data_IF_486589459174
#
_entry.id   IF_486589459174
#
_cell.length_a   1.000
_cell.length_b   1.000
_cell.length_c   1.000
_cell.angle_alpha   90.00
_cell.angle_beta   90.00
_cell.angle_gamma   90.00
#
_symmetry.space_group_name_H-M   'P 1'
#
loop_
_entity.id
_entity.type
_entity.pdbx_description
1 polymer ?
#
# COMPACT_ATOMS: atom_id res chain seq x y z
N UNK A 1 14.37 18.90 -41.93
CA UNK A 1 13.63 18.78 -40.46
C UNK A 1 13.86 17.34 -40.92
N UNK A 2 14.49 15.89 -40.04
CA UNK A 2 14.07 14.92 -39.70
C UNK A 2 12.83 14.05 -39.48
N UNK A 3 11.82 13.85 -40.43
CA UNK A 3 10.59 13.10 -39.64
C UNK A 3 10.75 12.21 -38.38
N UNK A 4 10.16 12.64 -37.26
CA UNK A 4 10.27 11.16 -36.02
C UNK A 4 9.39 10.79 -36.42
N UNK A 5 9.25 9.37 -36.96
CA UNK A 5 8.48 8.14 -36.77
C UNK A 5 8.09 7.87 -35.56
N UNK A 6 7.02 8.39 -34.79
CA UNK A 6 6.29 8.32 -33.77
C UNK A 6 5.86 6.54 -34.22
N UNK A 7 6.33 5.80 -34.58
CA UNK A 7 5.70 3.91 -34.63
C UNK A 7 6.77 3.26 -35.25
N UNK A 8 7.61 3.19 -35.81
CA UNK A 8 8.18 2.29 -35.42
C UNK A 8 7.90 0.67 -35.21
N UNK A 9 7.59 0.79 -34.28
CA UNK A 9 6.82 -0.47 -32.85
C UNK A 9 5.68 -0.37 -33.08
N UNK A 10 4.16 0.60 -33.58
CA UNK A 10 3.77 1.16 -33.22
C UNK A 10 3.11 1.37 -31.46
N UNK A 11 1.48 1.77 -31.60
CA UNK A 11 1.39 1.66 -30.20
C UNK A 11 1.67 0.78 -28.71
N UNK A 12 2.56 -0.27 -29.18
CA UNK A 12 3.20 -1.33 -28.26
C UNK A 12 3.86 -0.25 -26.87
N UNK A 13 4.43 0.52 -27.38
CA UNK A 13 5.11 0.95 -26.03
C UNK A 13 4.13 1.78 -25.28
N UNK A 14 3.39 2.78 -25.79
CA UNK A 14 2.79 3.84 -25.09
C UNK A 14 1.71 2.57 -24.07
N UNK A 15 1.46 1.56 -24.57
CA UNK A 15 0.42 1.22 -24.09
C UNK A 15 1.43 0.30 -23.17
N UNK A 16 2.41 -0.49 -22.83
CA UNK A 16 3.01 -0.99 -22.03
C UNK A 16 3.21 -0.11 -20.87
N UNK A 17 4.56 1.19 -20.82
CA UNK A 17 4.31 2.07 -20.13
C UNK A 17 3.24 2.41 -19.94
N UNK A 18 1.53 2.40 -20.55
CA UNK A 18 0.85 3.06 -19.56
C UNK A 18 0.15 1.42 -18.58
N UNK A 19 0.45 0.55 -18.67
CA UNK A 19 -0.08 -0.42 -18.06
C UNK A 19 1.11 -1.18 -16.79
N UNK A 20 2.17 -0.38 -17.07
CA UNK A 20 3.84 -0.41 -16.18
C UNK A 20 2.92 0.39 -14.91
N UNK A 21 2.46 1.83 -15.32
CA UNK A 21 2.26 2.87 -14.04
C UNK A 21 0.85 2.51 -13.34
N UNK A 22 0.03 1.59 -14.33
CA UNK A 22 -1.15 1.22 -13.71
C UNK A 22 -1.12 0.17 -12.79
N UNK A 23 0.07 -1.01 -13.05
CA UNK A 23 0.22 -2.15 -11.80
C UNK A 23 0.93 -1.49 -11.32
N UNK A 24 2.15 -0.54 -11.26
CA UNK A 24 2.62 0.27 -9.93
C UNK A 24 1.52 0.85 -8.91
N UNK A 25 0.92 1.88 -9.97
CA UNK A 25 -0.22 2.24 -8.99
C UNK A 25 -0.57 1.48 -8.20
N UNK A 26 -1.46 0.66 -8.35
CA UNK A 26 -2.39 -0.33 -8.07
C UNK A 26 -1.65 -1.22 -7.08
N UNK A 27 -0.53 -1.10 -7.13
CA UNK A 27 0.30 -2.38 -6.07
C UNK A 27 0.91 -1.10 -4.99
N UNK A 28 1.20 0.11 -5.02
CA UNK A 28 1.16 1.11 -4.16
C UNK A 28 0.30 1.25 -3.33
N UNK A 29 -0.92 1.89 -4.18
CA UNK A 29 -2.33 1.97 -3.36
C UNK A 29 -2.92 1.02 -2.53
N UNK A 30 -2.25 -0.28 -2.77
CA UNK A 30 -2.93 -1.54 -1.77
C UNK A 30 -1.66 -1.39 -0.81
N UNK A 31 -0.59 -1.36 -1.33
CA UNK A 31 0.53 -1.06 0.00
C UNK A 31 0.00 0.05 0.96
N UNK A 32 -0.28 1.14 0.56
CA UNK A 32 -0.72 2.57 0.88
C UNK A 32 -1.73 2.16 1.94
N UNK A 33 -2.73 1.41 1.57
CA UNK A 33 -3.80 1.06 2.59
C UNK A 33 -3.18 0.21 3.96
N UNK A 34 -2.45 -0.90 3.46
CA UNK A 34 -1.65 -1.66 4.50
C UNK A 34 -0.74 -0.84 5.31
N UNK A 35 0.04 0.07 4.86
CA UNK A 35 0.75 0.99 6.00
C UNK A 35 0.23 2.11 6.22
N UNK A 36 -1.14 2.06 6.16
CA UNK A 36 -2.33 3.15 7.36
C UNK A 36 -2.77 1.69 8.41
N UNK A 37 -3.07 0.78 7.90
CA UNK A 37 -3.61 -0.36 9.00
C UNK A 37 -2.24 -1.33 10.01
N UNK A 38 -0.72 -0.57 9.46
CA UNK A 38 -0.02 -1.11 10.41
C UNK A 38 0.17 -0.57 11.79
N UNK A 39 0.52 -2.14 12.61
CA UNK A 39 0.03 -1.84 13.67
C UNK A 39 1.84 -1.38 14.64
N UNK A 40 2.75 -1.80 14.14
CA UNK A 40 3.98 -1.88 14.71
C UNK A 40 4.48 -0.95 13.53
N UNK A 41 6.02 0.09 14.16
CA UNK A 41 6.80 0.86 13.34
C UNK A 41 7.55 -0.14 11.68
N UNK A 42 7.97 -1.18 12.77
CA UNK A 42 8.50 -1.72 11.34
C UNK A 42 7.37 -2.36 10.27
N UNK A 43 6.29 -2.58 10.79
CA UNK A 43 5.44 -3.17 9.29
C UNK A 43 5.17 -1.54 8.72
N UNK A 44 4.76 -0.52 9.56
CA UNK A 44 5.00 0.67 8.55
C UNK A 44 6.20 1.00 7.70
N UNK A 45 7.15 0.48 7.85
CA UNK A 45 8.52 0.80 7.29
C UNK A 45 8.39 0.02 5.76
N UNK A 46 7.78 -1.05 6.20
CA UNK A 46 7.96 -2.18 5.36
C UNK A 46 6.91 -2.04 4.32
N UNK A 47 5.92 -1.57 4.98
CA UNK A 47 4.64 -1.36 3.72
C UNK A 47 4.70 0.10 3.06
N UNK A 48 5.63 1.05 3.63
CA UNK A 48 6.03 2.33 2.93
C UNK A 48 6.91 2.07 1.54
N UNK A 49 8.18 1.22 1.97
CA UNK A 49 9.05 0.71 0.82
C UNK A 49 8.51 -0.12 0.10
N UNK A 50 7.49 -1.19 0.34
CA UNK A 50 6.85 -1.67 -0.72
C UNK A 50 6.39 -0.77 -1.66
N UNK A 51 5.28 0.04 -1.01
CA UNK A 51 4.65 1.29 -1.58
C UNK A 51 5.41 2.11 -2.83
N UNK A 52 6.70 2.88 -2.38
CA UNK A 52 7.39 3.53 -2.92
C UNK A 52 8.14 2.90 -3.99
N UNK A 53 8.47 1.96 -3.81
CA UNK A 53 9.25 0.77 -4.87
C UNK A 53 8.39 -0.02 -5.88
N UNK A 54 7.26 0.09 -5.28
CA UNK A 54 5.53 -0.04 -6.64
C UNK A 54 5.62 1.30 -7.22
N UNK A 55 5.38 2.38 -6.74
CA UNK A 55 4.98 3.30 -7.68
C UNK A 55 6.27 4.16 -8.41
N UNK A 56 7.09 4.66 -7.15
CA UNK A 56 8.30 5.51 -8.36
C UNK A 56 9.17 4.24 -9.20
N UNK A 57 9.54 2.74 -8.73
CA UNK A 57 10.28 2.03 -9.39
C UNK A 57 9.89 1.34 -10.19
N UNK A 58 8.58 0.71 -10.31
CA UNK A 58 7.48 0.23 -11.50
C UNK A 58 7.09 1.56 -12.06
N UNK A 59 5.98 2.23 -11.47
CA UNK A 59 4.99 2.67 -11.99
C UNK A 59 4.90 4.08 -12.59
N UNK A 60 6.47 5.27 -12.33
CA UNK A 60 7.08 5.97 -12.40
C UNK A 60 8.69 5.61 -13.12
N UNK A 61 9.50 5.22 -12.75
CA UNK A 61 10.57 4.77 -13.12
C UNK A 61 10.39 4.21 -14.66
N UNK A 62 10.10 2.89 -14.25
CA UNK A 62 9.97 1.61 -15.25
C UNK A 62 9.10 2.18 -16.95
N UNK A 63 7.95 3.09 -16.10
CA UNK A 63 7.22 3.22 -17.06
C UNK A 63 7.84 4.44 -17.89
N UNK A 64 8.84 5.45 -17.39
CA UNK A 64 9.95 6.38 -18.10
C UNK A 64 10.61 5.83 -19.24
N UNK A 65 11.25 5.14 -18.66
CA UNK A 65 12.49 4.31 -18.92
C UNK A 65 12.39 3.82 -20.48
N UNK A 66 10.76 2.45 -20.82
CA UNK A 66 10.52 1.53 -21.35
C UNK A 66 9.68 2.98 -22.36
N UNK A 67 8.98 3.64 -22.23
CA UNK A 67 8.33 4.57 -22.85
C UNK A 67 9.51 4.98 -23.45
N UNK A 68 10.64 5.57 -22.88
CA UNK A 68 12.01 6.13 -24.03
C UNK A 68 12.56 5.57 -24.59
N UNK A 69 12.66 3.76 -24.52
CA UNK A 69 13.26 2.90 -24.92
C UNK A 69 12.64 3.28 -26.19
N UNK A 70 11.26 2.62 -26.67
CA UNK A 70 10.29 2.50 -27.67
C UNK A 70 10.35 3.77 -28.75
N UNK A 71 11.11 4.99 -28.15
CA UNK A 71 11.70 5.59 -29.26
C UNK A 71 12.94 5.46 -30.25
N UNK A 72 13.03 5.15 -31.46
CA UNK A 72 13.73 5.26 -32.12
C UNK A 72 14.29 6.54 -33.17
N UNK A 73 15.26 7.47 -33.13
CA UNK A 73 15.75 8.23 -34.09
C UNK A 73 16.57 7.90 -34.81
N UNK A 74 15.53 8.31 -36.19
CA UNK A 74 16.56 7.67 -37.34
C UNK A 74 17.84 8.06 -37.71
N UNK A 75 18.74 7.54 -38.05
CA UNK A 75 20.43 7.80 -38.17
C UNK A 75 21.03 8.00 -36.86
N UNK A 76 20.62 7.63 -35.90
CA UNK A 76 21.63 7.65 -35.23
C UNK A 76 21.54 6.29 -33.73
N UNK A 77 22.10 5.62 -33.31
CA UNK A 77 22.11 4.54 -32.28
C UNK A 77 21.96 5.12 -30.62
N UNK A 78 20.86 5.61 -30.26
CA UNK A 78 20.72 5.66 -28.77
C UNK A 78 21.50 5.05 -27.93
N UNK A 79 22.34 5.81 -27.17
CA UNK A 79 22.75 5.16 -25.62
C UNK A 79 22.60 5.84 -24.67
N UNK A 80 22.95 4.77 -23.53
CA UNK A 80 22.09 5.06 -22.27
C UNK A 80 23.30 4.92 -21.47
N UNK A 81 23.66 5.93 -20.20
CA UNK A 81 24.31 6.08 -19.53
C UNK A 81 23.69 4.96 -18.09
N UNK A 82 24.42 3.95 -17.47
CA UNK A 82 24.00 3.10 -16.87
C UNK A 82 23.96 3.55 -15.48
N UNK A 83 24.68 4.31 -14.95
CA UNK A 83 24.69 5.24 -14.01
C UNK A 83 23.73 5.78 -12.96
N UNK A 84 23.66 7.36 -14.22
CA UNK A 84 22.33 8.19 -14.34
C UNK A 84 20.89 7.28 -14.57
N UNK A 85 21.22 6.32 -14.86
CA UNK A 85 19.70 5.15 -15.39
C UNK A 85 19.54 5.52 -14.05
N UNK A 86 20.40 4.26 -12.84
CA UNK A 86 20.02 4.04 -11.86
C UNK A 86 19.96 4.99 -10.76
N UNK A 87 20.78 6.49 -10.72
CA UNK A 87 20.38 7.09 -10.38
C UNK A 87 19.02 8.05 -10.18
N UNK A 88 18.81 8.05 -11.06
CA UNK A 88 17.04 8.39 -11.58
C UNK A 88 15.81 7.39 -10.69
N UNK A 89 16.25 6.45 -10.58
CA UNK A 89 15.20 4.80 -10.29
C UNK A 89 15.23 5.26 -8.72
N UNK A 90 16.57 5.74 -8.56
CA UNK A 90 17.07 5.89 -6.58
C UNK A 90 15.78 7.49 -6.36
N UNK A 91 16.22 7.84 -7.08
CA UNK A 91 15.25 9.60 -7.35
C UNK A 91 13.96 9.44 -6.86
N UNK A 92 13.13 8.63 -7.69
CA UNK A 92 11.93 8.30 -7.92
C UNK A 92 11.26 7.92 -6.60
N UNK A 93 12.43 7.03 -6.42
CA UNK A 93 11.87 6.16 -4.68
C UNK A 93 11.83 6.63 -3.92
N UNK A 94 13.24 7.65 -3.74
CA UNK A 94 13.39 8.52 -2.43
C UNK A 94 12.27 9.58 -2.62
N UNK A 95 12.03 9.98 -3.40
CA UNK A 95 11.07 10.95 -3.62
C UNK A 95 9.31 10.49 -3.39
N UNK A 96 8.88 9.19 -4.15
CA UNK A 96 7.72 8.91 -3.40
C UNK A 96 7.58 8.31 -1.76
N UNK A 97 8.91 7.60 -1.36
CA UNK A 97 8.56 7.62 0.18
C UNK A 97 8.84 8.64 0.72
N UNK A 98 9.48 9.86 0.37
CA UNK A 98 9.50 11.33 1.58
C UNK A 98 8.19 11.61 1.07
N UNK A 99 7.26 11.88 0.01
CA UNK A 99 6.43 12.46 0.32
C UNK A 99 5.09 11.51 0.80
N UNK A 100 5.55 9.87 0.58
CA UNK A 100 4.12 9.31 1.15
C UNK A 100 4.42 9.30 2.40
N UNK A 101 5.39 9.17 3.11
CA UNK A 101 5.95 9.30 5.05
C UNK A 101 5.17 10.43 5.22
N UNK A 102 5.35 12.07 4.23
CA UNK A 102 4.58 12.91 5.43
C UNK A 102 3.42 13.11 5.15
N UNK A 103 2.54 12.18 4.14
CA UNK A 103 1.05 12.17 3.79
C UNK A 103 0.84 11.02 4.61
N UNK A 104 1.48 10.01 4.95
CA UNK A 104 0.12 9.27 5.46
C UNK A 104 0.87 8.60 6.97
N UNK A 105 1.95 9.60 7.34
CA UNK A 105 2.83 9.25 9.03
C UNK A 105 2.55 10.59 9.64
N UNK A 106 2.81 11.30 9.20
CA UNK A 106 2.87 12.81 9.81
C UNK A 106 1.95 13.23 10.28
N UNK A 107 2.30 14.01 11.89
CA UNK A 107 1.02 14.62 12.38
C UNK A 107 0.73 16.10 11.84
N UNK A 108 0.11 16.46 12.22
CA UNK A 108 -1.24 18.08 11.85
C UNK A 108 -2.10 17.65 10.67
N UNK A 109 -2.47 19.00 10.01
CA UNK A 109 -3.68 19.09 9.39
C UNK A 109 -2.93 18.26 7.46
N UNK A 110 -4.22 17.39 7.56
CA UNK A 110 -3.89 16.29 6.48
C UNK A 110 -3.98 16.81 5.21
N UNK A 111 -4.56 18.06 4.72
CA UNK A 111 -4.96 18.86 3.04
C UNK A 111 -3.01 19.44 3.10
N UNK A 112 -2.63 19.71 4.21
CA UNK A 112 -1.04 20.56 4.31
C UNK A 112 0.27 19.13 4.17
N UNK A 113 -0.24 18.08 4.65
CA UNK A 113 0.42 17.19 4.26
C UNK A 113 0.70 16.55 3.04
N UNK A 114 -0.70 16.36 2.18
CA UNK A 114 -0.63 15.91 1.06
C UNK A 114 -0.38 17.18 0.04
N UNK A 115 -0.37 18.31 0.11
CA UNK A 115 0.51 19.66 -0.56
C UNK A 115 1.69 19.40 -0.48
N UNK A 116 2.19 19.28 0.67
CA UNK A 116 3.60 19.22 1.36
C UNK A 116 4.55 17.95 0.44
N UNK A 117 3.92 17.23 0.69
CA UNK A 117 4.32 15.47 -0.03
C UNK A 117 3.87 15.65 -0.85
N UNK A 118 3.27 16.54 -2.19
CA UNK A 118 2.76 16.33 -3.17
C UNK A 118 3.77 17.21 -4.30
N UNK A 119 4.17 18.52 -3.58
CA UNK A 119 5.38 19.50 -3.97
C UNK A 119 6.35 18.53 -4.07
N UNK A 120 7.07 17.50 -3.05
CA UNK A 120 7.92 16.94 -3.13
C UNK A 120 8.06 16.00 -3.59
N UNK A 121 7.54 15.09 -3.94
CA UNK A 121 7.12 13.85 -4.54
C UNK A 121 7.18 14.34 -5.98
N UNK A 122 6.49 15.35 -6.62
CA UNK A 122 6.27 15.68 -7.47
C UNK A 122 7.62 16.57 -8.68
N UNK A 123 8.24 17.44 -7.44
CA UNK A 123 9.60 17.80 -7.78
C UNK A 123 10.33 16.72 -8.43
N UNK A 124 10.56 15.22 -7.27
CA UNK A 124 11.39 14.33 -7.55
C UNK A 124 11.63 13.54 -8.32
N UNK A 125 9.52 13.58 -8.92
CA UNK A 125 9.48 12.78 -10.10
C UNK A 125 10.03 13.33 -11.68
N UNK A 126 9.90 14.90 -11.31
CA UNK A 126 10.52 15.91 -12.62
C UNK A 126 11.98 15.63 -12.45
N UNK A 127 12.58 15.49 -11.48
CA UNK A 127 14.22 15.34 -11.11
C UNK A 127 14.55 13.94 -12.03
N UNK A 128 13.72 12.88 -11.37
CA UNK A 128 13.84 11.59 -11.86
C UNK A 128 13.68 11.65 -13.47
N UNK A 129 12.57 12.30 -14.09
CA UNK A 129 12.31 12.33 -15.41
C UNK A 129 13.43 13.18 -16.28
N UNK A 130 13.91 14.11 -15.83
CA UNK A 130 14.74 15.16 -16.49
C UNK A 130 16.31 14.16 -16.16
N UNK A 131 16.62 13.48 -14.80
CA UNK A 131 18.20 12.61 -14.84
C UNK A 131 17.54 11.67 -15.58
N UNK A 132 16.87 10.98 -16.07
CA UNK A 132 16.80 10.00 -17.15
C UNK A 132 17.02 10.30 -18.77
N UNK A 133 16.14 11.45 -18.69
CA UNK A 133 16.41 12.12 -20.08
C UNK A 133 17.84 12.49 -20.35
N UNK A 134 18.60 12.87 -19.31
CA UNK A 134 19.90 13.25 -19.00
C UNK A 134 21.33 11.93 -19.38
N UNK A 135 20.42 10.73 -19.23
CA UNK A 135 20.89 9.67 -19.28
C UNK A 135 21.54 9.25 -20.91
N UNK A 136 20.39 10.03 -22.03
CA UNK A 136 20.32 9.50 -23.14
C UNK A 136 21.57 10.17 -24.09
N UNK A 137 22.65 9.49 -24.63
CA UNK A 137 23.71 9.88 -25.53
C UNK A 137 23.32 9.56 -26.75
N UNK A 138 23.21 10.68 -27.84
CA UNK A 138 22.74 10.61 -28.88
C UNK A 138 23.82 11.71 -29.96
N UNK A 139 23.77 11.53 -30.60
CA UNK A 139 25.12 12.40 -31.98
C UNK A 139 24.33 13.52 -32.12
N UNK A 140 24.21 14.26 -31.23
CA UNK A 140 23.51 16.03 -31.89
C UNK A 140 23.41 16.77 -30.35
N UNK A 141 22.17 18.19 -30.37
CA UNK A 141 22.33 18.47 -29.28
C UNK A 141 20.75 18.60 -29.29
N UNK A 142 20.56 18.25 -28.11
CA UNK A 142 19.19 18.41 -27.41
C UNK A 142 18.79 19.44 -26.34
N UNK A 143 18.11 20.36 -27.24
CA UNK A 143 17.19 21.64 -26.83
C UNK A 143 15.81 21.77 -26.28
N UNK A 144 15.47 23.00 -25.41
CA UNK A 144 14.38 22.08 -24.40
C UNK A 144 13.29 23.61 -24.58
N UNK A 145 12.34 23.39 -25.08
CA UNK A 145 11.53 24.14 -24.43
C UNK A 145 11.47 25.31 -23.20
N UNK A 146 11.41 25.57 -22.33
CA UNK A 146 11.22 25.93 -21.09
C UNK A 146 9.95 26.34 -20.70
N UNK A 147 8.99 26.79 -21.47
CA UNK A 147 7.71 26.87 -21.13
C UNK A 147 6.94 25.38 -20.97
N UNK A 148 7.60 24.17 -21.65
CA UNK A 148 6.82 22.57 -21.81
C UNK A 148 7.48 22.26 -20.27
N UNK A 149 8.78 22.68 -20.11
CA UNK A 149 9.31 21.84 -19.16
C UNK A 149 8.72 22.71 -17.94
N UNK A 150 8.30 23.80 -17.84
CA UNK A 150 6.82 24.23 -16.29
C UNK A 150 6.59 24.04 -16.38
N UNK A 151 5.59 23.63 -17.56
CA UNK A 151 4.27 22.99 -17.46
C UNK A 151 4.38 21.33 -17.04
N UNK A 152 5.40 20.38 -17.96
CA UNK A 152 5.42 19.25 -17.14
C UNK A 152 5.81 19.07 -16.04
N UNK A 153 6.69 20.16 -15.50
CA UNK A 153 6.73 20.23 -13.94
C UNK A 153 5.75 20.37 -12.91
N UNK A 154 4.62 21.29 -13.28
CA UNK A 154 3.23 21.63 -12.44
C UNK A 154 2.39 20.13 -13.14
N UNK A 155 1.62 19.88 -14.17
CA UNK A 155 1.69 18.34 -14.25
C UNK A 155 1.72 17.39 -13.04
N UNK A 156 3.47 17.52 -13.21
CA UNK A 156 4.23 16.48 -12.07
C UNK A 156 4.01 16.25 -10.54
N UNK A 157 4.10 17.56 -10.27
CA UNK A 157 3.10 18.51 -8.90
C UNK A 157 1.94 18.09 -8.69
N UNK A 158 0.45 18.58 -9.48
CA UNK A 158 -0.63 18.39 -9.18
C UNK A 158 -0.60 16.71 -9.34
N UNK A 159 -0.12 15.86 -10.29
CA UNK A 159 -0.40 14.60 -10.22
C UNK A 159 -0.04 13.77 -8.65
N UNK A 160 1.29 14.08 -8.68
CA UNK A 160 1.98 14.03 -7.24
C UNK A 160 1.12 13.64 -5.83
N UNK A 161 0.00 14.87 -5.96
CA UNK A 161 -0.48 15.44 -5.04
C UNK A 161 -1.84 14.54 -4.88
N UNK A 162 -2.34 14.50 -5.68
CA UNK A 162 -3.78 13.59 -6.46
C UNK A 162 -3.23 12.06 -6.11
N UNK A 163 -2.35 11.21 -6.18
CA UNK A 163 -1.53 10.14 -5.68
C UNK A 163 -1.80 10.12 -4.21
N UNK A 164 -0.75 11.30 -3.85
CA UNK A 164 -0.61 11.08 -2.16
C UNK A 164 -2.39 10.93 -2.11
N UNK A 165 -3.06 12.14 -2.03
CA UNK A 165 -4.63 12.14 -1.56
C UNK A 165 -5.52 11.10 -1.54
N UNK A 166 -5.02 10.29 -3.22
CA UNK A 166 -5.93 9.00 -3.48
C UNK A 166 -4.91 7.90 -2.20
N UNK A 167 -4.23 7.69 -2.22
CA UNK A 167 -3.05 7.15 -1.35
C UNK A 167 -3.78 7.06 0.15
N UNK A 168 -4.20 8.06 0.77
CA UNK A 168 -4.78 8.06 1.91
C UNK A 168 -6.30 8.33 1.98
N UNK A 169 -7.30 8.54 1.32
CA UNK A 169 -8.13 8.56 0.96
C UNK A 169 -8.73 7.09 0.31
N UNK A 170 -8.63 6.19 -0.34
CA UNK A 170 -9.11 4.96 -0.79
C UNK A 170 -9.03 3.73 -0.13
N UNK A 171 -9.56 2.89 -0.26
CA UNK A 171 -9.74 1.57 0.54
C UNK A 171 -10.21 0.27 0.37
N UNK A 172 -11.45 0.74 -0.60
CA UNK A 172 -12.35 -0.62 -1.36
C UNK A 172 -11.16 -0.53 -2.60
N UNK A 173 -10.94 -2.04 -3.16
CA UNK A 173 -10.25 -2.52 -4.31
C UNK A 173 -10.91 -2.31 -5.78
N UNK A 174 -12.28 -1.71 -5.55
CA UNK A 174 -12.82 -0.96 -7.31
C UNK A 174 -12.22 0.47 -6.94
N UNK A 175 -12.16 0.80 -5.89
CA UNK A 175 -11.73 2.05 -6.18
C UNK A 175 -9.94 2.71 -6.60
N UNK A 176 -9.25 1.36 -5.72
CA UNK A 176 -7.97 1.11 -5.89
C UNK A 176 -7.51 1.25 -7.94
N UNK A 177 -8.87 0.22 -8.40
CA UNK A 177 -8.08 0.10 -9.31
C UNK A 177 -8.68 1.10 -10.47
N UNK A 178 -9.73 1.68 -10.17
CA UNK A 178 -10.10 3.28 -10.93
C UNK A 178 -8.93 3.81 -11.05
N UNK A 179 -8.83 4.59 -9.61
CA UNK A 179 -7.52 5.11 -9.34
C UNK A 179 -6.12 4.90 -10.07
N UNK A 180 -6.06 3.86 -9.98
CA UNK A 180 -4.41 3.46 -10.93
C UNK A 180 -4.71 4.06 -11.96
N UNK A 181 -5.94 4.10 -12.92
CA UNK A 181 -5.99 3.78 -14.41
C UNK A 181 -5.76 5.55 -14.47
N UNK A 182 -6.43 6.10 -13.30
CA UNK A 182 -6.43 7.79 -13.50
C UNK A 182 -5.36 8.01 -13.40
N UNK A 183 -4.20 7.04 -12.18
CA UNK A 183 -2.63 7.91 -12.24
C UNK A 183 -1.57 7.01 -13.43
N UNK A 184 -2.30 6.11 -13.84
CA UNK A 184 -1.82 5.74 -15.32
C UNK A 184 -1.77 6.95 -16.23
N UNK A 185 -2.93 7.49 -16.56
CA UNK A 185 -2.93 8.69 -17.15
C UNK A 185 -2.35 10.09 -16.86
N UNK A 186 -2.52 10.20 -15.83
CA UNK A 186 -1.52 11.64 -15.17
C UNK A 186 0.42 11.03 -15.32
N UNK A 187 0.41 10.14 -14.47
CA UNK A 187 2.55 9.67 -15.36
C UNK A 187 2.56 9.31 -16.49
N UNK A 188 1.85 9.08 -17.02
CA UNK A 188 2.08 9.11 -18.82
C UNK A 188 1.78 10.37 -19.23
N UNK A 189 0.61 11.17 -19.04
CA UNK A 189 0.36 12.92 -19.16
C UNK A 189 1.86 13.07 -19.43
N UNK A 190 2.71 13.50 -17.92
CA UNK A 190 3.56 14.59 -17.37
C UNK A 190 5.25 13.81 -18.57
N UNK A 191 5.14 12.60 -18.44
CA UNK A 191 6.07 12.05 -19.33
C UNK A 191 5.92 12.74 -20.91
N UNK A 192 5.11 12.60 -21.01
CA UNK A 192 4.56 12.81 -23.08
C UNK A 192 4.77 14.15 -22.83
N UNK A 193 4.33 15.28 -22.14
CA UNK A 193 4.38 16.41 -22.28
C UNK A 193 5.82 17.14 -22.07
N UNK A 194 6.59 16.58 -20.75
CA UNK A 194 8.15 16.58 -20.81
C UNK A 194 8.86 16.43 -22.18
N UNK A 195 8.63 14.82 -22.61
CA UNK A 195 9.09 14.91 -24.32
C UNK A 195 8.86 15.78 -25.56
N UNK A 196 7.81 16.37 -25.41
CA UNK A 196 7.28 17.39 -26.12
C UNK A 196 7.90 18.64 -25.87
N UNK A 197 8.94 18.91 -24.73
CA UNK A 197 9.36 20.22 -24.66
C UNK A 197 11.07 19.83 -25.59
N UNK A 198 11.42 18.54 -26.31
CA UNK A 198 12.69 18.11 -26.45
C UNK A 198 12.61 18.76 -28.28
N UNK A 199 13.83 19.19 -28.53
CA UNK A 199 14.24 19.44 -29.85
C UNK A 199 15.09 18.68 -30.03
N UNK A 200 15.62 17.78 -30.71
CA UNK A 200 16.81 16.93 -31.59
C UNK A 200 17.54 17.50 -32.66
N UNK A 201 18.26 18.16 -32.32
CA UNK A 201 19.23 18.26 -34.27
C UNK A 201 20.31 17.56 -33.74
N UNK A 202 20.33 16.11 -34.97
CA UNK A 202 21.24 15.55 -35.75
C UNK A 202 22.17 15.99 -35.91
N UNK A 203 23.49 16.14 -35.23
CA UNK A 203 24.93 16.24 -36.34
C UNK A 203 25.81 15.01 -36.74
N UNK A 204 25.88 14.93 -38.37
CA UNK A 204 26.19 14.06 -38.80
C UNK A 204 28.07 13.64 -38.48
N UNK A 205 28.58 12.96 -37.27
CA UNK A 205 29.30 12.60 -36.38
C UNK A 205 29.56 11.35 -36.80
N UNK A 206 30.77 10.73 -37.12
CA UNK A 206 30.82 9.49 -37.04
C UNK A 206 31.40 8.43 -35.78
N UNK A 207 31.27 9.30 -34.57
CA UNK A 207 31.74 8.74 -33.18
C UNK A 207 30.33 7.83 -32.87
N UNK A 208 30.56 6.93 -32.73
CA UNK A 208 29.54 6.22 -31.82
C UNK A 208 29.43 6.72 -30.26
N UNK A 209 28.67 7.11 -30.16
CA UNK A 209 28.20 7.48 -28.28
C UNK A 209 28.72 6.41 -27.27
N UNK A 210 29.42 7.10 -26.30
CA UNK A 210 29.31 5.79 -25.40
C UNK A 210 27.99 5.57 -24.52
N UNK A 211 28.22 4.04 -24.22
CA UNK A 211 26.92 3.70 -22.86
C UNK A 211 26.53 2.35 -23.50
N UNK A 212 25.55 1.95 -22.79
CA UNK A 212 24.82 0.75 -23.09
C UNK A 212 23.91 1.14 -24.56
N UNK A 213 23.41 -0.30 -25.22
CA UNK A 213 22.42 0.06 -26.20
C UNK A 213 21.03 -0.35 -25.71
N UNK A 214 20.35 0.62 -26.48
CA UNK A 214 18.90 0.66 -26.28
C UNK A 214 18.16 -1.11 -26.19
N UNK A 215 18.82 -1.57 -27.04
CA UNK A 215 18.52 -3.36 -26.81
C UNK A 215 18.91 -3.79 -25.48
N UNK A 216 20.12 -3.92 -25.37
CA UNK A 216 20.47 -4.44 -23.67
C UNK A 216 20.02 -3.32 -22.51
N UNK A 217 19.61 -2.55 -22.76
CA UNK A 217 18.71 -1.90 -21.34
C UNK A 217 16.84 -2.22 -21.43
N UNK A 218 17.00 -2.20 -22.64
CA UNK A 218 15.39 -3.29 -22.34
C UNK A 218 15.27 -4.48 -22.25
N UNK A 219 16.25 -5.49 -22.41
CA UNK A 219 16.32 -6.61 -22.04
C UNK A 219 16.49 -6.99 -20.42
N UNK A 220 17.45 -5.80 -19.82
CA UNK A 220 17.59 -6.24 -18.86
C UNK A 220 16.94 -5.12 -17.59
N UNK A 221 15.97 -4.05 -18.13
CA UNK A 221 14.68 -3.40 -17.21
C UNK A 221 13.56 -3.89 -17.96
N UNK A 222 13.74 -4.78 -18.80
CA UNK A 222 12.36 -5.37 -18.87
C UNK A 222 12.31 -6.91 -17.83
N UNK A 223 13.25 -7.42 -17.64
CA UNK A 223 13.85 -8.82 -16.79
C UNK A 223 13.39 -8.13 -15.39
N UNK A 224 14.21 -7.00 -14.92
CA UNK A 224 13.89 -6.37 -13.84
C UNK A 224 12.66 -5.63 -13.27
N UNK A 225 12.00 -5.40 -14.29
CA UNK A 225 10.54 -4.97 -13.58
C UNK A 225 9.73 -6.04 -13.62
N UNK A 226 9.83 -7.66 -14.50
CA UNK A 226 8.95 -8.72 -14.47
C UNK A 226 9.36 -9.36 -13.05
N UNK A 227 10.38 -9.24 -12.46
CA UNK A 227 11.06 -9.86 -11.43
C UNK A 227 10.33 -8.73 -10.04
N UNK A 228 11.05 -7.50 -10.44
CA UNK A 228 10.42 -6.31 -9.11
C UNK A 228 8.57 -6.74 -9.10
N UNK A 229 7.45 -6.71 -10.20
CA UNK A 229 6.22 -6.84 -10.59
C UNK A 229 5.96 -8.58 -9.51
N UNK A 230 6.63 -8.93 -9.21
CA UNK A 230 6.51 -10.75 -9.07
C UNK A 230 6.69 -10.78 -7.72
N UNK A 231 7.75 -10.30 -7.68
CA UNK A 231 8.20 -9.77 -5.95
C UNK A 231 7.65 -9.25 -4.75
N UNK A 232 6.87 -8.19 -6.06
CA UNK A 232 6.04 -7.35 -4.90
C UNK A 232 4.65 -7.64 -5.06
N UNK A 233 4.15 -8.50 -6.08
CA UNK A 233 2.87 -9.22 -5.55
C UNK A 233 3.19 -10.20 -4.52
N UNK A 234 4.15 -10.77 -4.85
CA UNK A 234 4.52 -12.17 -3.80
C UNK A 234 4.34 -11.41 -2.18
N UNK A 235 5.00 -10.53 -2.14
CA UNK A 235 5.05 -9.28 -1.18
C UNK A 235 3.70 -9.25 -0.13
N UNK A 236 2.62 -9.03 -1.33
CA UNK A 236 1.61 -8.92 -1.20
C UNK A 236 0.62 -9.63 -1.08
N UNK A 237 0.94 -10.68 -1.04
CA UNK A 237 0.14 -12.53 -1.21
C UNK A 237 0.42 -12.90 0.52
N UNK A 238 1.95 -13.15 1.06
CA UNK A 238 3.00 -13.20 1.46
C UNK A 238 2.04 -12.93 2.99
N UNK A 239 1.43 -11.20 2.63
CA UNK A 239 1.51 -10.10 4.11
C UNK A 239 0.33 -11.02 4.64
N UNK A 240 0.46 -11.61 6.21
CA UNK A 240 -0.72 -12.22 7.04
C UNK A 240 -2.09 -11.28 7.01
N UNK A 241 -3.18 -12.02 6.28
CA UNK A 241 -4.67 -11.23 6.90
C UNK A 241 -4.93 -11.22 7.82
N UNK A 242 -6.10 -10.30 8.10
CA UNK A 242 -6.43 -9.94 9.29
C UNK A 242 -7.00 -11.57 10.05
N UNK A 243 -7.48 -12.37 8.66
CA UNK A 243 -7.95 -13.67 9.81
C UNK A 243 -6.56 -14.99 9.97
N UNK A 244 -5.30 -14.37 9.51
CA UNK A 244 -3.99 -15.32 9.64
C UNK A 244 -3.86 -14.35 10.91
N UNK A 245 -3.90 -13.44 11.21
CA UNK A 245 -3.33 -12.53 12.61
C UNK A 245 -4.59 -13.19 13.60
N UNK A 246 -6.16 -13.41 13.62
CA UNK A 246 -6.71 -13.76 14.38
C UNK A 246 -6.61 -14.70 14.59
N UNK A 247 -6.37 -15.78 13.75
CA UNK A 247 -5.82 -17.07 14.29
C UNK A 247 -4.83 -17.06 15.06
N UNK A 248 -3.74 -16.78 14.44
CA UNK A 248 -2.27 -16.95 15.39
C UNK A 248 -2.39 -16.16 17.08
N UNK A 249 -3.20 -14.95 16.72
CA UNK A 249 -3.95 -14.45 18.53
C UNK A 249 -4.38 -15.98 18.86
N UNK A 250 -5.61 -16.15 18.64
CA UNK A 250 -6.27 -16.94 18.87
C UNK A 250 -5.34 -18.68 19.51
N UNK A 251 -4.21 -18.86 18.24
CA UNK A 251 -3.82 -19.70 19.15
C UNK A 251 -2.21 -19.62 20.19
N UNK A 252 -2.21 -18.56 20.00
CA UNK A 252 -1.36 -17.90 21.11
C UNK A 252 -2.70 -17.82 22.69
N UNK A 253 -3.42 -17.67 22.46
CA UNK A 253 -4.14 -17.06 23.48
C UNK A 253 -4.26 -18.76 24.24
N UNK A 254 -4.97 -19.60 23.26
CA UNK A 254 -4.82 -21.26 23.71
C UNK A 254 -3.78 -21.88 24.08
N UNK A 255 -2.40 -21.77 23.75
CA UNK A 255 -1.23 -21.93 23.88
C UNK A 255 -1.18 -21.61 25.65
N UNK A 256 -1.23 -20.16 26.03
CA UNK A 256 -0.99 -19.74 27.64
C UNK A 256 -1.90 -20.07 28.25
N UNK A 257 -3.22 -20.30 27.92
CA UNK A 257 -4.37 -20.97 28.82
C UNK A 257 -3.68 -22.22 28.78
N UNK A 258 -3.27 -23.25 27.93
CA UNK A 258 -2.33 -24.50 28.56
C UNK A 258 -1.32 -24.22 29.28
N UNK A 259 -0.67 -23.42 29.23
CA UNK A 259 0.47 -23.24 30.03
C UNK A 259 0.14 -23.18 31.38
N UNK A 260 -0.73 -21.97 31.70
CA UNK A 260 -1.68 -21.91 32.62
C UNK A 260 -1.98 -22.91 33.69
N UNK A 261 -3.03 -23.80 32.58
CA UNK A 261 -3.55 -24.71 33.25
C UNK A 261 -2.81 -25.80 33.70
N UNK A 262 -1.76 -25.97 32.90
CA UNK A 262 -0.35 -26.98 33.31
C UNK A 262 0.20 -26.69 35.10
N UNK A 263 0.84 -25.45 34.59
CA UNK A 263 1.12 -24.86 36.22
C UNK A 263 0.18 -24.84 36.99
N UNK A 264 -1.43 -24.53 37.01
CA UNK A 264 -2.04 -24.85 38.28
C UNK A 264 -2.35 -26.63 38.37
N UNK A 265 -2.44 -27.32 37.55
CA UNK A 265 -2.66 -28.46 37.83
C UNK A 265 -0.99 -29.17 38.47
N UNK A 266 -0.02 -28.44 38.44
CA UNK A 266 1.42 -28.96 39.51
C UNK A 266 1.30 -28.43 40.34
N UNK A 267 0.87 -26.99 40.76
CA UNK A 267 0.54 -26.36 41.95
C UNK A 267 -0.30 -27.14 42.94
N UNK A 268 -1.39 -27.46 42.15
CA UNK A 268 -2.12 -28.34 42.56
C UNK A 268 -1.72 -29.77 43.29
N UNK A 269 -1.22 -30.40 42.88
CA UNK A 269 -0.20 -31.76 42.89
C UNK A 269 0.80 -31.86 44.06
N UNK A 270 1.32 -30.59 44.02
CA UNK A 270 2.55 -30.14 44.73
C UNK A 270 1.49 -29.69 46.65
N UNK A 271 0.46 -29.11 46.41
CA UNK A 271 -0.72 -29.03 47.57
C UNK A 271 -1.41 -30.42 48.31
N UNK A 272 -1.12 -30.99 47.29
CA UNK A 272 -2.29 -32.92 47.99
C UNK A 272 -1.01 -33.01 48.85
N UNK A 273 -1.35 -33.56 50.28
CA UNK A 273 -0.80 -33.47 51.52
C UNK A 273 -0.38 -35.30 51.09
N UNK A 274 1.23 -35.85 51.23
CA UNK A 274 0.94 -37.13 50.67
C UNK A 274 1.05 -38.01 52.06
N UNK A 275 -0.60 -38.79 51.77
CA UNK A 275 -0.59 -39.69 52.68
C UNK A 275 -0.04 -41.13 52.47
N UNK A 276 1.63 -40.86 52.98
CA UNK A 276 2.35 -41.87 52.69
C UNK A 276 3.20 -42.38 54.19
N UNK A 277 2.50 -42.28 55.41
CA UNK A 277 3.01 -43.35 56.36
C UNK A 277 3.22 -44.35 56.01
N UNK A 278 3.80 -45.13 56.84
CA UNK A 278 4.33 -46.28 56.89
C UNK A 278 3.65 -47.32 57.36
N UNK A 279 2.99 -48.36 56.77
CA UNK A 279 1.97 -49.19 57.12
C UNK A 279 2.72 -49.89 58.36
N UNK A 280 2.46 -49.85 59.74
CA UNK A 280 2.65 -49.94 60.88
C UNK A 280 1.72 -51.69 60.78
N UNK A 281 2.47 -52.81 60.37
CA UNK A 281 2.23 -53.97 60.53
C UNK A 281 1.67 -53.90 62.05
N UNK A 282 0.35 -54.30 62.69
CA UNK A 282 -0.42 -54.81 63.90
C UNK A 282 -0.65 -55.87 64.10
N UNK A 283 0.63 -56.52 64.57
CA UNK A 283 0.79 -58.36 64.90
C UNK A 283 -0.06 -58.30 66.33
N UNK A 284 -0.93 -58.76 66.13
CA UNK A 284 -1.93 -59.25 67.20
C UNK A 284 -2.78 -60.65 66.99
N UNK A 285 -1.95 -61.34 68.01
CA UNK A 285 -2.54 -62.80 67.90
C UNK A 285 -3.72 -62.87 69.32
N UNK A 286 -4.49 -62.82 68.61
CA UNK A 286 -5.70 -64.08 70.04
C UNK A 286 -6.61 -64.77 69.16
N UNK A 287 -6.65 -65.88 69.43
CA UNK A 287 -7.08 -67.15 69.95
C UNK A 287 -8.53 -67.05 70.33
N UNK A 288 -9.73 -67.22 69.42
CA UNK A 288 -10.86 -68.23 70.27
C UNK A 288 -12.41 -67.72 69.55
N UNK A 289 -13.12 -68.94 69.52
CA UNK A 289 -14.58 -68.87 69.97
C UNK A 289 -15.12 -68.46 68.82
N UNK A 290 -15.76 -69.66 67.66
CA UNK A 290 -17.48 -70.05 67.79
C UNK A 290 -18.39 -69.20 67.80
N UNK A 291 -19.44 -68.30 67.29
CA UNK A 291 -21.09 -68.80 67.59
C UNK A 291 -21.23 -68.26 66.16
N UNK A 292 -22.42 -68.56 66.06
CA UNK A 292 -23.07 -68.58 64.97
C UNK A 292 -24.41 -67.84 65.83
N UNK A 293 -25.41 -66.71 64.88
CA UNK A 293 -26.23 -66.28 65.19
C UNK A 293 -26.91 -65.71 63.93
N UNK A 294 -28.45 -66.49 63.51
CA UNK A 294 -29.35 -66.95 62.37
C UNK A 294 -30.40 -65.25 62.05
N UNK A 295 -31.01 -65.62 61.22
CA UNK A 295 -32.32 -64.94 60.75
C UNK A 295 -32.22 -63.89 59.00
N UNK A 296 -32.27 -64.67 57.77
CA UNK A 296 -33.68 -64.96 57.18
C UNK A 296 -34.23 -64.35 56.80
N UNK A 297 -34.66 -63.90 55.75
CA UNK A 297 -35.78 -63.41 54.20
C UNK A 297 -36.05 -61.87 54.47
N UNK A 298 -36.38 -61.62 53.02
CA UNK A 298 -36.85 -62.38 52.04
C UNK A 298 -36.89 -61.49 51.03
N UNK A 299 -37.47 -61.86 49.36
CA UNK A 299 -37.08 -61.61 48.07
C UNK A 299 -38.68 -60.95 48.12
N UNK A 300 -38.53 -59.78 46.91
CA UNK A 300 -39.80 -59.96 45.75
C UNK A 300 -39.50 -58.22 45.31
N UNK A 301 -39.09 -58.35 43.55
CA UNK A 301 -39.64 -59.35 42.52
C UNK A 301 -40.04 -58.52 41.45
N UNK A 302 -39.33 -58.83 39.96
CA UNK A 302 -39.22 -58.57 38.43
C UNK A 302 -39.79 -57.31 38.43
N UNK A 303 -40.09 -56.60 36.39
CA UNK A 303 -39.62 -57.53 35.88
C UNK A 303 -39.66 -56.07 34.50
N UNK A 304 -38.86 -56.10 33.93
CA UNK A 304 -38.81 -56.09 32.41
C UNK A 304 -39.76 -54.90 31.70
N UNK A 305 -39.13 -54.26 30.45
CA UNK A 305 -39.31 -54.70 28.80
C UNK A 305 -38.83 -53.21 28.25
N UNK A 306 -37.36 -53.56 27.93
CA UNK A 306 -37.76 -53.75 26.03
C UNK A 306 -38.11 -52.31 24.92
N UNK A 307 -36.74 -51.84 24.16
CA UNK A 307 -35.64 -52.50 23.56
C UNK A 307 -36.48 -51.61 21.98
N UNK A 308 -35.44 -51.08 21.59
CA UNK A 308 -34.52 -50.93 19.82
C UNK A 308 -35.64 -49.62 19.62
N UNK A 309 -35.08 -48.63 18.31
CA UNK A 309 -33.80 -48.65 17.72
C UNK A 309 -34.65 -47.51 16.83
N UNK A 310 -33.29 -46.80 16.07
CA UNK A 310 -33.12 -46.46 14.33
C UNK A 310 -34.06 -45.35 14.36
N UNK A 311 -34.08 -44.16 13.75
CA UNK A 311 -33.16 -43.23 12.53
C UNK A 311 -34.35 -42.88 11.95
N UNK A 312 -34.22 -41.63 11.43
CA UNK A 312 -34.28 -40.96 9.86
C UNK A 312 -34.66 -39.38 9.75
N UNK A 313 -33.37 -38.70 8.53
CA UNK A 313 -33.74 -37.51 8.07
C UNK A 313 -35.09 -37.93 7.16
N UNK A 314 -35.91 -36.49 7.90
CA UNK A 314 -36.90 -35.98 6.16
C UNK A 314 -37.01 -34.43 5.93
N UNK A 315 -36.79 -33.53 5.42
CA UNK A 315 -37.07 -32.69 4.09
C UNK A 315 -38.54 -32.80 4.43
N UNK A 316 -39.37 -31.45 3.48
CA UNK A 316 -40.33 -30.89 3.22
C UNK A 316 -41.16 -30.07 3.95
N UNK A 317 -41.21 -28.76 3.89
CA UNK A 317 -41.13 -28.15 2.75
C UNK A 317 -43.12 -27.40 2.04
N UNK A 318 -43.39 -26.44 2.15
CA UNK A 318 -44.73 -25.95 1.34
C UNK A 318 -45.53 -25.09 2.51
N UNK A 319 -45.36 -23.85 1.76
CA UNK A 319 -46.77 -22.92 1.86
C UNK A 319 -48.48 -23.10 2.79
N UNK A 320 -48.64 -22.01 2.92
CA UNK A 320 -50.00 -21.42 3.20
C UNK A 320 -50.53 -19.83 3.62
N UNK A 321 -50.56 -19.10 2.71
CA UNK A 321 -50.74 -17.68 2.98
C UNK A 321 -52.17 -17.17 4.29
N UNK A 322 -52.20 -16.39 4.63
CA UNK A 322 -53.00 -15.66 5.49
C UNK A 322 -53.04 -14.23 6.29
N UNK A 323 -54.27 -13.28 4.98
CA UNK A 323 -53.79 -11.74 5.19
C UNK A 323 -54.22 -10.95 6.97
N UNK A 324 -53.96 -10.21 7.03
CA UNK A 324 -54.98 -9.27 8.33
C UNK A 324 -54.11 -7.87 8.55
N UNK A 325 -54.00 -7.10 8.06
CA UNK A 325 -54.29 -5.57 8.41
C UNK A 325 -54.55 -5.29 9.55
N UNK A 326 -54.02 -4.29 10.47
CA UNK A 326 -53.95 -3.16 11.23
C UNK A 326 -52.95 -2.00 11.42
N UNK A 327 -53.67 -0.61 10.42
CA UNK A 327 -53.29 0.50 11.50
C UNK A 327 -52.79 0.89 12.52
N UNK A 328 -52.25 2.15 12.41
CA UNK A 328 -51.82 3.26 11.60
C UNK A 328 -51.46 4.66 12.94
N UNK A 329 -51.19 5.56 12.66
CA UNK A 329 -50.69 7.01 13.54
C UNK A 329 -49.66 6.91 13.93
N UNK A 330 -48.37 7.94 13.09
CA UNK A 330 -48.62 9.35 13.28
C UNK A 330 -47.68 9.84 13.95
N UNK A 331 -47.22 10.94 13.70
CA UNK A 331 -46.65 11.64 14.21
C UNK A 331 -45.11 12.51 13.81
N UNK A 332 -45.01 13.63 12.84
CA UNK A 332 -44.32 14.63 12.08
C UNK A 332 -44.13 15.76 13.29
N UNK A 333 -42.78 15.68 13.04
CA UNK A 333 -42.73 17.25 13.55
C UNK A 333 -41.22 18.20 12.92
N UNK A 334 -41.46 18.24 11.84
CA UNK A 334 -40.75 19.52 11.55
C UNK A 334 -40.48 20.64 12.54
N UNK A 335 -39.42 21.64 12.67
CA UNK A 335 -39.75 22.89 13.37
C UNK A 335 -38.46 23.59 12.85
N UNK A 336 -38.76 24.63 11.71
CA UNK A 336 -38.17 25.64 11.21
C UNK A 336 -38.18 26.60 12.61
N UNK A 337 -37.08 26.96 12.56
CA UNK A 337 -37.21 28.49 13.16
C UNK A 337 -35.88 29.43 12.88
N UNK A 338 -35.98 30.42 12.00
CA UNK A 338 -35.43 31.56 11.41
C UNK A 338 -34.99 32.48 12.76
N UNK A 339 -33.76 32.96 11.79
CA UNK A 339 -33.61 34.37 12.50
C UNK A 339 -32.31 35.18 11.66
N UNK A 340 -32.58 35.81 11.31
CA UNK A 340 -32.00 36.90 10.91
C UNK A 340 -31.23 37.80 11.76
N UNK A 341 -29.60 38.33 10.97
CA UNK A 341 -29.46 39.23 11.59
C UNK A 341 -28.01 39.87 10.34
N UNK A 342 -28.31 40.69 9.59
CA UNK A 342 -27.44 41.65 8.89
C UNK A 342 -27.76 42.60 10.07
N UNK A 343 -26.31 43.35 10.13
CA UNK A 343 -25.63 44.31 10.27
C UNK A 343 -24.23 44.68 9.95
N UNK A 344 -24.53 45.11 8.69
CA UNK A 344 -23.08 46.36 8.28
C UNK A 344 -23.21 47.29 9.33
N UNK A 345 -21.69 47.66 9.44
CA UNK A 345 -21.27 48.97 9.39
C UNK A 345 -19.99 49.23 9.10
N UNK A 346 -19.59 49.93 8.21
CA UNK A 346 -18.55 50.97 6.97
C UNK A 346 -17.92 51.33 8.03
N UNK A 347 -16.55 51.93 7.07
CA UNK A 347 -15.44 52.60 7.53
C UNK A 347 -14.61 52.71 8.07
N UNK A 348 -12.83 52.77 8.04
CA UNK A 348 -12.26 53.71 6.99
C UNK A 348 -11.08 53.14 7.28
N UNK A 349 -10.68 53.29 5.98
CA UNK A 349 -8.68 53.23 5.78
C UNK A 349 -8.71 54.84 6.12
N UNK A 350 -7.84 55.54 5.98
CA UNK A 350 -6.50 55.52 5.34
C UNK A 350 -5.15 55.89 5.68
N UNK A 351 -3.58 54.96 5.41
CA UNK A 351 -2.34 55.58 5.13
C UNK A 351 -1.10 55.61 6.19
N UNK A 352 -0.51 55.04 5.79
CA UNK A 352 1.03 55.83 6.00
C UNK A 352 1.88 54.91 5.54
N UNK A 353 2.80 54.73 4.28
CA UNK A 353 3.90 55.24 3.81
C UNK A 353 4.86 55.26 3.98
N UNK A 354 6.28 54.65 3.74
CA UNK A 354 7.46 54.49 3.79
C UNK A 354 8.06 53.11 3.41
N UNK A 355 8.15 53.18 2.00
CA UNK A 355 10.44 52.87 2.20
C UNK A 355 10.94 52.10 2.52
N UNK A 356 11.70 51.18 1.88
CA UNK A 356 12.74 51.29 0.65
C UNK A 356 12.82 50.35 -0.05
N UNK A 357 12.90 50.38 -1.15
CA UNK A 357 14.35 49.75 -2.41
C UNK A 357 15.01 48.97 -1.74
N UNK A 358 15.57 48.15 -2.12
CA UNK A 358 17.12 46.98 -1.78
C UNK A 358 17.33 45.85 -2.64
N UNK A 359 17.90 46.66 -3.59
CA UNK A 359 18.48 45.95 -5.27
C UNK A 359 19.75 44.99 -4.86
N UNK A 360 19.56 43.82 -4.94
CA UNK A 360 20.71 42.87 -4.95
C UNK A 360 21.50 42.69 -6.66
N UNK A 361 22.51 43.00 -6.33
CA UNK A 361 23.64 42.47 -7.56
C UNK A 361 24.88 42.51 -7.41
N UNK A 362 24.66 41.51 -8.04
CA UNK A 362 26.53 41.42 -8.34
C UNK A 362 27.76 41.21 -7.06
N UNK A 363 28.24 39.98 -6.84
CA UNK A 363 29.36 40.06 -6.96
C UNK A 363 29.99 38.19 -7.56
N UNK A 364 30.77 38.44 -8.62
CA UNK A 364 31.56 37.34 -9.77
C UNK A 364 32.98 37.49 -8.95
N UNK A 365 33.78 35.91 -8.03
CA UNK A 365 35.04 36.07 -7.95
C UNK A 365 35.36 34.33 -8.63
N UNK A 366 35.79 34.63 -10.02
CA UNK A 366 36.62 33.87 -10.69
C UNK A 366 38.28 34.78 -10.23
N UNK A 367 38.94 33.46 -10.37
CA UNK A 367 40.48 33.36 -10.11
C UNK A 367 41.34 32.96 -9.06
N UNK A 368 42.02 31.94 -9.31
CA UNK A 368 43.23 32.14 -8.66
C UNK A 368 43.77 30.60 -8.07
N UNK A 369 44.33 29.77 -9.10
CA UNK A 369 45.51 28.73 -9.17
C UNK A 369 45.46 27.57 -9.11
#
# INVERSE_FOLDING_TARGET
>A
MAHIHHFDHGWITPTISYVLSVLGSMLALTCAVRLRAAKTRGERIWWLVLASVSLGGTGIWSMHFVAMLGFSVDGSPIRYDVGLTAASAIIAVAAVAVGLSIAALGTGARNARIVTGGVISGLGVAGMHYTGMAAMHLNGEISYGMARVGLSIAIAVVAATVALWLAVTVHTPFIIFVSALVMGVAVNGMHFTGMSAMGVQVEATASQPGGASASSMIIAIGLGVVFAIIGLAYALLAAPTEEDRAAAAYLASRRDGLAAAEAAAEAQAQARPQFGGPRETFGGNREGGIHAGSWRGGSQGGNRDGGNRDGSYRDGGGNGDGSGNRSGRNGDSQSTFGGNRESQQESARPNKSGLSSGSWTYRDRSAGR
#
